data_IF_955989588215
#
_entry.id   IF_955989588215
#
_cell.length_a   1.000
_cell.length_b   1.000
_cell.length_c   1.000
_cell.angle_alpha   90.00
_cell.angle_beta   90.00
_cell.angle_gamma   90.00
#
_symmetry.space_group_name_H-M   'P 1'
#
loop_
_entity.id
_entity.type
_entity.pdbx_description
1 polymer ?
#
# COMPACT_ATOMS: atom_id res chain seq x y z
N UNK A 1 -9.93 13.08 -3.64
CA UNK A 1 -10.48 12.61 -2.34
C UNK A 1 -11.43 13.13 -1.77
N UNK A 2 -12.55 13.78 -2.81
CA UNK A 2 -13.71 14.70 -1.32
C UNK A 2 -14.46 14.35 -1.06
N UNK A 3 -14.70 12.63 -0.99
CA UNK A 3 -15.71 11.99 -0.04
C UNK A 3 -15.50 12.42 1.14
N UNK A 4 -15.82 12.33 2.33
CA UNK A 4 -16.18 11.99 3.58
C UNK A 4 -15.64 10.38 4.25
N UNK A 5 -15.08 9.69 3.59
CA UNK A 5 -14.55 8.28 3.86
C UNK A 5 -12.84 8.61 4.85
N UNK A 6 -12.99 7.62 5.55
CA UNK A 6 -11.54 7.58 6.57
C UNK A 6 -11.03 7.17 6.18
N UNK A 7 -10.89 5.70 4.96
CA UNK A 7 -9.92 5.05 4.37
C UNK A 7 -10.09 4.89 3.14
N UNK A 8 -8.95 5.40 2.22
CA UNK A 8 -8.87 4.42 0.32
C UNK A 8 -8.29 3.98 0.47
N UNK A 9 -8.68 2.08 0.17
CA UNK A 9 -8.15 1.02 -0.44
C UNK A 9 -7.60 1.75 -1.66
N UNK A 10 -6.50 1.64 -2.23
CA UNK A 10 -6.20 1.24 -3.78
C UNK A 10 -4.74 0.21 -3.82
N UNK A 11 -4.82 -0.24 -4.89
CA UNK A 11 -3.96 -0.98 -6.23
C UNK A 11 -2.26 -0.51 -5.93
N UNK A 12 -1.59 -0.50 -4.96
CA UNK A 12 -0.59 0.08 -4.94
C UNK A 12 0.43 -0.77 -5.61
N UNK A 13 0.29 -1.98 -5.90
CA UNK A 13 1.12 -2.71 -6.82
C UNK A 13 1.56 -2.49 -8.23
N UNK A 14 -0.67 -2.22 -9.19
CA UNK A 14 -0.20 -1.96 -10.34
C UNK A 14 0.07 -0.38 -10.22
N UNK A 15 -0.91 0.41 -9.91
CA UNK A 15 -1.25 1.48 -9.98
C UNK A 15 -0.82 2.88 -8.96
N UNK A 16 0.33 2.54 -8.00
CA UNK A 16 1.16 3.30 -7.26
C UNK A 16 1.54 4.82 -7.75
N UNK A 17 2.21 4.74 -8.83
CA UNK A 17 2.98 5.80 -9.67
C UNK A 17 1.35 6.79 -9.86
N UNK A 18 0.64 6.17 -10.67
CA UNK A 18 -0.70 7.23 -11.06
C UNK A 18 -1.17 7.64 -10.22
N UNK A 19 -1.20 6.88 -8.62
CA UNK A 19 -2.08 6.82 -7.46
C UNK A 19 -1.38 8.53 -6.97
N UNK A 20 -0.20 8.46 -6.35
CA UNK A 20 0.73 9.03 -6.06
C UNK A 20 1.03 10.77 -6.83
N UNK A 21 0.69 10.58 -8.18
CA UNK A 21 0.62 11.49 -8.91
C UNK A 21 -0.30 12.94 -8.17
N UNK A 22 -1.26 12.53 -7.50
CA UNK A 22 -2.30 13.33 -6.78
C UNK A 22 -1.79 13.27 -5.55
N UNK A 23 -0.65 13.41 -5.30
CA UNK A 23 0.26 14.05 -3.97
C UNK A 23 -0.53 15.39 -3.38
N UNK A 24 -0.90 16.01 -3.49
CA UNK A 24 -1.78 17.35 -3.14
C UNK A 24 -2.77 16.65 -2.40
N UNK A 25 -4.11 16.28 -2.80
CA UNK A 25 -4.97 15.41 -3.23
C UNK A 25 -4.82 14.30 -1.46
N UNK A 26 -3.77 13.41 -1.56
CA UNK A 26 -3.30 12.71 -0.73
C UNK A 26 -2.86 13.91 0.63
N UNK A 27 -2.18 14.56 0.33
CA UNK A 27 -1.43 15.31 1.66
C UNK A 27 -3.09 15.55 2.30
N UNK A 28 -4.04 16.64 1.61
CA UNK A 28 -5.24 16.98 2.10
C UNK A 28 -5.81 15.88 2.95
N UNK A 29 -5.50 14.48 2.15
CA UNK A 29 -6.40 13.43 2.70
C UNK A 29 -5.78 13.06 4.15
N UNK A 30 -4.79 13.03 4.40
CA UNK A 30 -3.89 13.08 5.89
C UNK A 30 -3.93 14.00 6.62
N UNK A 31 -4.12 15.55 6.39
CA UNK A 31 -4.12 16.83 7.20
C UNK A 31 -5.73 16.45 7.63
N UNK A 32 -6.36 15.61 6.64
CA UNK A 32 -8.12 16.18 7.66
C UNK A 32 -8.09 14.77 8.55
N UNK A 33 -7.07 13.83 8.81
CA UNK A 33 -6.73 11.91 9.74
C UNK A 33 -7.12 11.03 8.54
N UNK A 34 -7.56 11.79 7.14
CA UNK A 34 -7.39 9.94 6.47
C UNK A 34 -6.31 8.77 6.53
N UNK A 35 -6.49 7.74 5.81
CA UNK A 35 -6.02 6.00 5.81
C UNK A 35 -5.70 6.12 4.80
N UNK A 36 -4.57 5.65 4.08
CA UNK A 36 -4.09 4.86 3.10
C UNK A 36 -3.84 3.73 3.66
N UNK A 37 -4.44 2.08 2.66
CA UNK A 37 -4.43 1.15 2.62
C UNK A 37 -3.85 1.01 1.32
N UNK A 38 -2.33 0.44 1.72
CA UNK A 38 -1.49 0.60 0.23
C UNK A 38 -1.31 -1.03 0.04
N UNK A 39 -2.82 -1.22 -1.28
CA UNK A 39 -2.54 -2.75 -1.85
C UNK A 39 -1.44 -2.99 -2.55
N UNK A 40 -1.03 -3.27 -1.85
CA UNK A 40 0.67 -3.82 -2.40
C UNK A 40 0.79 -5.21 -2.37
N UNK A 41 0.28 -6.16 -2.04
CA UNK A 41 0.55 -7.29 -2.31
C UNK A 41 -0.67 -7.49 -3.49
N UNK A 42 -0.03 -8.08 -5.00
CA UNK A 42 -1.03 -8.73 -5.79
C UNK A 42 -2.01 -9.80 -5.52
N UNK A 43 -3.22 -9.42 -5.98
CA UNK A 43 -3.77 -10.66 -6.39
C UNK A 43 -4.64 -11.60 -7.45
N UNK A 44 -3.45 -11.71 -7.65
CA UNK A 44 -3.08 -12.35 -9.57
C UNK A 44 -2.39 -13.82 -9.33
N UNK A 45 -2.06 -14.34 -10.07
CA UNK A 45 -1.13 -15.72 -10.36
C UNK A 45 -0.20 -15.00 -10.46
N UNK A 46 0.72 -13.89 -10.61
CA UNK A 46 1.76 -13.45 -10.54
C UNK A 46 2.41 -13.26 -9.04
N UNK A 47 1.71 -13.99 -8.06
CA UNK A 47 2.24 -14.06 -6.91
C UNK A 47 3.44 -15.29 -6.35
N UNK A 48 3.04 -16.00 -7.08
CA UNK A 48 4.48 -16.96 -7.32
C UNK A 48 5.55 -16.89 -7.54
N UNK A 49 5.56 -15.74 -8.38
CA UNK A 49 7.04 -15.05 -8.54
C UNK A 49 7.45 -13.58 -7.70
N UNK A 50 6.54 -13.34 -6.92
CA UNK A 50 6.64 -12.31 -6.23
C UNK A 50 7.62 -12.49 -4.97
N UNK A 51 8.47 -11.82 -4.48
CA UNK A 51 8.91 -11.82 -2.94
C UNK A 51 8.87 -10.82 -2.08
N UNK A 52 8.98 -10.57 -0.99
CA UNK A 52 9.26 -9.91 0.24
C UNK A 52 9.72 -8.59 -0.05
N UNK A 53 11.25 -8.63 -0.92
CA UNK A 53 12.35 -7.61 -0.60
C UNK A 53 11.49 -7.13 -1.73
N UNK A 54 11.06 -7.00 -2.57
CA UNK A 54 10.44 -6.13 -3.70
C UNK A 54 9.31 -5.45 -3.93
N UNK A 55 8.51 -6.00 -2.75
CA UNK A 55 7.34 -5.52 -2.31
C UNK A 55 7.71 -4.40 -1.51
N UNK A 56 8.83 -4.17 -0.51
CA UNK A 56 9.24 -3.35 0.38
C UNK A 56 9.85 -2.74 -0.17
N UNK A 57 10.81 -2.47 -1.18
CA UNK A 57 11.42 -1.59 -2.01
C UNK A 57 10.66 -1.04 -2.46
N UNK A 58 9.49 -1.63 -3.55
CA UNK A 58 8.35 -0.55 -4.32
C UNK A 58 7.48 0.27 -3.36
N UNK A 59 7.05 -0.64 -1.51
CA UNK A 59 6.38 0.46 -1.00
C UNK A 59 7.01 1.58 -0.43
N UNK A 60 8.71 1.52 -0.25
CA UNK A 60 9.84 2.23 0.38
C UNK A 60 9.66 3.35 -0.87
N UNK A 61 9.44 3.19 -2.10
CA UNK A 61 9.78 4.20 -2.75
C UNK A 61 8.41 4.68 -3.08
N UNK A 62 7.64 4.52 -3.13
CA UNK A 62 5.98 5.23 -2.98
C UNK A 62 5.98 6.44 -1.60
N UNK A 63 6.76 5.34 -0.91
CA UNK A 63 6.56 6.71 0.60
C UNK A 63 7.55 7.84 0.31
N UNK A 64 8.76 7.20 0.43
CA UNK A 64 9.81 8.25 -0.64
C UNK A 64 9.64 9.18 -1.41
N UNK A 65 8.81 8.97 -2.66
CA UNK A 65 7.96 9.76 -3.03
C UNK A 65 7.18 10.85 -2.36
N UNK A 66 6.31 10.29 -2.10
CA UNK A 66 5.28 11.41 -0.88
C UNK A 66 6.22 12.04 0.09
N UNK A 67 7.12 11.63 0.97
CA UNK A 67 7.98 12.56 1.51
C UNK A 67 8.92 13.30 0.53
N UNK A 68 9.60 13.13 -0.47
CA UNK A 68 9.88 14.32 -1.36
C UNK A 68 9.08 15.11 -2.18
N UNK A 69 7.97 15.01 -1.77
CA UNK A 69 6.67 15.92 -1.95
C UNK A 69 6.52 16.73 -0.92
N UNK A 70 7.13 17.13 0.30
CA UNK A 70 7.08 17.58 1.77
C UNK A 70 5.93 17.22 2.29
N UNK A 71 5.68 15.98 2.23
CA UNK A 71 4.76 15.14 3.37
C UNK A 71 5.08 14.46 4.67
N UNK A 72 5.00 14.67 5.32
CA UNK A 72 5.46 13.97 6.28
C UNK A 72 5.65 12.76 6.62
N UNK A 73 6.82 12.29 7.04
CA UNK A 73 6.98 11.15 6.92
C UNK A 73 6.65 10.38 8.32
N UNK A 74 6.24 10.80 9.16
CA UNK A 74 5.92 10.03 11.06
C UNK A 74 4.20 9.87 10.41
N UNK A 75 3.64 10.93 9.67
CA UNK A 75 2.13 11.32 9.46
C UNK A 75 1.75 10.04 8.11
N UNK A 76 2.60 9.96 7.21
CA UNK A 76 2.02 8.58 6.47
C UNK A 76 2.52 7.09 7.01
N UNK A 77 3.38 7.12 8.23
CA UNK A 77 3.27 5.84 8.95
C UNK A 77 2.33 6.07 9.60
N UNK A 78 1.71 6.60 10.54
CA UNK A 78 0.74 7.04 11.61
C UNK A 78 -0.80 6.58 10.50
N UNK A 79 -0.46 6.91 9.44
CA UNK A 79 -2.37 6.67 8.31
C UNK A 79 -1.87 5.84 7.17
N UNK A 80 -1.02 4.79 7.63
CA UNK A 80 -1.01 4.37 6.17
C UNK A 80 -1.45 2.44 7.12
N UNK A 81 -1.57 1.69 6.42
CA UNK A 81 -2.42 0.31 6.20
C UNK A 81 -1.50 -0.80 5.17
N UNK A 82 -1.29 -1.58 5.41
CA UNK A 82 -0.58 -2.33 4.62
C UNK A 82 -1.82 -3.68 3.87
N UNK A 83 -2.11 -3.83 2.76
CA UNK A 83 -3.23 -5.01 2.34
C UNK A 83 -3.02 -5.38 1.14
N UNK A 84 -3.72 -6.96 0.49
CA UNK A 84 -3.81 -7.26 -0.70
C UNK A 84 -4.07 -6.03 -1.98
N UNK A 85 -3.91 -6.00 -2.66
CA UNK A 85 -4.24 -5.01 -4.00
C UNK A 85 -5.91 -5.05 -4.25
N UNK A 86 -6.48 -6.13 -4.07
CA UNK A 86 -8.04 -6.40 -4.25
C UNK A 86 -8.25 -7.99 -3.26
N UNK A 87 -9.55 -8.56 -3.35
CA UNK A 87 -10.34 -9.66 -3.06
C UNK A 87 -9.31 -11.12 -3.68
N UNK A 88 -9.17 -12.04 -2.95
CA UNK A 88 -8.25 -13.21 -3.37
C UNK A 88 -9.18 -14.28 -4.30
N UNK A 89 -10.98 -13.95 -4.48
CA UNK A 89 -11.57 -14.75 -4.97
C UNK A 89 -11.72 -15.93 -6.15
N UNK A 90 -10.82 -15.49 -7.20
CA UNK A 90 -9.73 -16.22 -8.19
C UNK A 90 -8.53 -17.10 -7.96
N UNK A 91 -7.98 -16.74 -7.33
CA UNK A 91 -7.32 -17.92 -7.28
C UNK A 91 -7.16 -18.78 -6.35
N UNK A 92 -6.47 -19.67 -6.46
CA UNK A 92 -6.00 -21.17 -5.90
C UNK A 92 -6.25 -20.79 -4.20
N UNK A 93 -6.42 -21.74 -2.93
CA UNK A 93 -6.14 -21.57 -1.91
C UNK A 93 -4.52 -21.29 -1.70
N UNK A 94 -3.57 -22.01 -2.10
CA UNK A 94 -2.11 -21.90 -2.25
C UNK A 94 -1.92 -20.74 -2.41
N UNK A 95 -2.86 -20.29 -3.55
CA UNK A 95 -2.40 -18.99 -4.12
C UNK A 95 -2.74 -17.53 -3.08
N UNK A 96 -3.73 -18.27 -2.61
CA UNK A 96 -4.47 -17.50 -1.63
C UNK A 96 -3.61 -16.78 -0.30
N UNK A 97 -3.24 -17.81 0.61
CA UNK A 97 -1.92 -18.21 1.91
C UNK A 97 -1.33 -17.53 1.17
N UNK A 98 -0.75 -17.15 0.07
CA UNK A 98 0.89 -16.42 -0.06
C UNK A 98 0.47 -15.43 -0.14
N UNK A 99 -0.70 -14.99 -0.75
CA UNK A 99 -1.18 -13.58 -0.47
C UNK A 99 -0.98 -13.07 0.83
N UNK A 100 -2.27 -13.52 1.61
CA UNK A 100 -2.09 -13.48 2.85
C UNK A 100 -0.31 -13.42 3.97
N UNK A 101 0.00 -14.60 3.57
CA UNK A 101 1.53 -14.76 4.26
C UNK A 101 2.34 -13.21 3.88
N UNK A 102 2.69 -13.15 2.25
CA UNK A 102 3.46 -11.96 2.21
C UNK A 102 2.66 -10.57 2.59
N UNK A 103 1.46 -10.20 2.80
CA UNK A 103 0.61 -9.34 3.15
C UNK A 103 1.13 -9.10 4.36
N UNK A 104 1.58 -10.44 5.10
CA UNK A 104 2.00 -10.02 7.11
C UNK A 104 3.28 -9.67 6.95
N UNK A 105 4.09 -10.43 6.13
CA UNK A 105 5.86 -10.30 6.60
C UNK A 105 6.08 -8.96 5.76
N UNK A 106 5.27 -8.38 4.73
CA UNK A 106 5.85 -6.88 4.65
C UNK A 106 5.00 -5.84 5.21
N UNK A 107 3.99 -6.22 6.12
CA UNK A 107 3.30 -5.66 7.89
C UNK A 107 4.22 -5.48 8.75
N UNK A 108 4.93 -6.05 8.58
CA UNK A 108 5.97 -7.02 10.12
C UNK A 108 6.91 -6.19 9.99
N UNK A 109 7.76 -6.43 8.49
CA UNK A 109 9.02 -6.08 7.78
C UNK A 109 9.21 -4.04 7.80
N UNK A 110 7.65 -4.06 7.51
CA UNK A 110 7.80 -2.26 7.64
C UNK A 110 7.07 -1.56 9.01
N UNK A 111 7.15 -2.10 10.01
CA UNK A 111 6.61 -1.81 11.64
C UNK A 111 7.47 -0.60 11.91
N UNK A 112 8.49 -0.46 11.79
CA UNK A 112 9.71 0.53 12.32
C UNK A 112 10.12 1.56 10.83
N UNK A 113 9.42 1.53 9.89
CA UNK A 113 9.54 2.11 8.67
C UNK A 113 8.23 2.70 8.01
N UNK A 114 7.20 2.24 8.90
CA UNK A 114 5.96 2.65 8.61
C UNK A 114 5.47 2.57 9.85
#
# INVERSE_FOLDING_TARGET
MESKVDIVSFDAYEFMDKYLMYWREIKAFFDRGGYLAWGIVTTSPKITGVSLNQLVTKLEEGIQFLVNKGLSKTLIKERSIITPSCGTGTLTIEEAERVMMLTHDVSVTMKDTL
#
